data_IF_445074481618
#
_entry.id   IF_445074481618
#
_cell.length_a   1.000
_cell.length_b   1.000
_cell.length_c   1.000
_cell.angle_alpha   90.00
_cell.angle_beta   90.00
_cell.angle_gamma   90.00
#
_symmetry.space_group_name_H-M   'P 1'
#
loop_
_entity.id
_entity.type
_entity.pdbx_description
1 polymer ?
#
# COMPACT_ATOMS: atom_id res chain seq x y z
N UNK A 1 9.27 15.21 6.62
CA UNK A 1 8.80 14.03 7.06
C UNK A 1 8.18 12.81 6.22
N UNK A 2 7.59 13.20 5.31
CA UNK A 2 7.80 12.23 3.75
C UNK A 2 9.32 11.74 3.18
N UNK A 3 10.29 12.76 2.70
CA UNK A 3 11.62 11.85 2.40
C UNK A 3 12.10 11.95 3.63
N UNK A 4 11.89 11.51 4.95
CA UNK A 4 12.79 10.86 5.69
C UNK A 4 12.20 9.29 5.91
N UNK A 5 10.58 9.35 5.63
CA UNK A 5 9.83 7.66 5.40
C UNK A 5 10.43 6.81 4.49
N UNK A 6 10.21 8.38 3.20
CA UNK A 6 11.06 7.52 1.63
C UNK A 6 12.37 7.20 1.73
N UNK A 7 13.34 7.46 2.41
CA UNK A 7 14.90 7.24 2.46
C UNK A 7 15.19 5.85 3.87
N UNK A 8 13.62 5.49 4.08
CA UNK A 8 13.98 4.07 4.89
C UNK A 8 13.30 2.84 4.24
N UNK A 9 12.69 3.23 2.69
CA UNK A 9 11.82 2.26 1.99
C UNK A 9 12.44 3.36 0.92
N UNK A 10 13.45 3.23 0.19
CA UNK A 10 14.39 3.42 -0.94
C UNK A 10 14.11 2.97 -2.48
N UNK A 11 13.26 1.54 -2.25
CA UNK A 11 13.25 0.83 -3.59
C UNK A 11 11.77 0.84 -3.50
N UNK A 12 10.75 0.90 -2.07
CA UNK A 12 9.67 0.89 -2.80
C UNK A 12 8.80 2.05 -2.46
N UNK A 13 9.71 3.06 -1.73
CA UNK A 13 8.41 3.89 -1.48
C UNK A 13 8.97 5.50 -2.96
N UNK A 14 7.98 5.92 -2.68
CA UNK A 14 7.63 7.39 -3.88
C UNK A 14 7.01 7.94 -3.61
N UNK A 15 7.15 9.10 -3.74
CA UNK A 15 6.92 10.79 -3.54
C UNK A 15 6.07 11.33 -4.42
N UNK A 16 4.96 12.22 -4.99
CA UNK A 16 3.96 12.47 -5.62
C UNK A 16 3.24 11.84 -6.45
N UNK A 17 3.17 10.19 -6.06
CA UNK A 17 2.49 9.58 -6.83
C UNK A 17 1.42 9.53 -7.41
N UNK A 18 0.71 9.76 -9.03
CA UNK A 18 -0.63 9.76 -9.00
C UNK A 18 -1.47 8.32 -9.01
N UNK A 19 -2.32 8.59 -8.41
CA UNK A 19 -2.72 7.07 -7.85
C UNK A 19 -3.87 6.46 -9.02
N UNK A 20 -4.22 7.62 -10.07
CA UNK A 20 -4.64 6.84 -11.01
C UNK A 20 -4.47 5.70 -11.79
N UNK A 21 -3.00 5.50 -11.85
CA UNK A 21 -2.05 4.43 -12.74
C UNK A 21 -2.61 3.85 -11.58
N UNK A 22 -3.24 2.91 -10.28
CA UNK A 22 -3.42 2.13 -9.79
C UNK A 22 -4.64 1.68 -9.38
N UNK A 23 -5.15 2.77 -9.71
CA UNK A 23 -6.58 2.14 -9.14
C UNK A 23 -7.38 1.99 -10.10
N UNK A 24 -8.55 1.12 -10.23
CA UNK A 24 -9.25 0.05 -11.09
C UNK A 24 -10.14 1.24 -11.83
N UNK A 25 -10.92 2.29 -11.37
CA UNK A 25 -11.29 3.67 -12.32
C UNK A 25 -10.30 3.86 -13.03
N UNK A 26 -9.27 4.25 -13.03
CA UNK A 26 -8.17 5.41 -13.58
C UNK A 26 -8.15 6.60 -13.32
N UNK A 27 -8.63 6.60 -12.40
CA UNK A 27 -9.06 8.15 -11.29
C UNK A 27 -8.21 8.58 -10.11
N UNK A 28 -7.44 9.41 -10.04
CA UNK A 28 -7.14 9.79 -8.40
C UNK A 28 -5.70 10.52 -8.32
N UNK A 29 -5.74 11.92 -8.43
CA UNK A 29 -4.74 12.62 -7.64
C UNK A 29 -3.34 11.86 -6.80
N UNK A 30 -2.73 12.91 -7.08
CA UNK A 30 -0.93 12.02 -6.17
C UNK A 30 -1.30 11.59 -4.96
N UNK A 31 -0.52 10.96 -4.65
CA UNK A 31 -0.12 10.61 -3.39
C UNK A 31 0.76 11.52 -2.63
N UNK A 32 1.13 11.92 -1.28
CA UNK A 32 2.45 12.82 -0.79
C UNK A 32 3.16 11.44 -0.88
N UNK A 33 2.97 10.43 -0.40
CA UNK A 33 3.89 8.79 0.08
C UNK A 33 3.04 8.07 -1.11
N UNK A 34 3.62 6.98 -2.03
CA UNK A 34 2.95 5.67 -1.92
C UNK A 34 4.27 4.52 -1.71
N UNK A 35 3.58 4.04 -0.86
CA UNK A 35 4.61 2.83 -0.56
C UNK A 35 4.15 1.16 -1.25
N UNK A 36 5.14 0.59 -2.28
CA UNK A 36 4.12 -0.77 -2.55
C UNK A 36 5.17 -1.89 -1.36
N UNK A 37 4.10 -2.76 -0.89
CA UNK A 37 4.92 -3.72 -0.20
C UNK A 37 4.32 -5.39 -0.67
N UNK A 38 5.68 -6.11 -0.54
CA UNK A 38 5.63 -7.35 -1.26
C UNK A 38 5.91 -8.45 -0.39
N UNK A 39 6.30 -8.07 1.49
CA UNK A 39 5.98 -9.05 2.67
C UNK A 39 5.59 -8.58 3.60
N UNK A 40 5.20 -9.25 4.18
CA UNK A 40 4.65 -8.91 6.10
C UNK A 40 5.62 -8.09 6.97
N UNK A 41 7.17 -8.33 6.53
CA UNK A 41 7.73 -7.13 7.55
C UNK A 41 8.01 -5.86 7.15
N UNK A 42 7.83 -5.67 6.03
CA UNK A 42 8.06 -3.99 5.54
C UNK A 42 6.66 -3.76 5.45
N UNK A 43 5.52 -4.39 5.48
CA UNK A 43 3.86 -3.51 5.99
C UNK A 43 4.19 -3.31 7.41
N UNK A 44 4.84 -4.15 8.28
CA UNK A 44 4.41 -4.01 9.57
C UNK A 44 5.65 -2.48 9.94
N UNK A 45 6.79 -2.65 9.71
CA UNK A 45 7.66 -1.65 10.03
C UNK A 45 7.28 -0.49 9.16
N UNK A 46 6.31 -0.59 8.18
CA UNK A 46 5.78 1.20 7.24
C UNK A 46 5.21 1.54 8.37
N UNK A 47 4.08 0.88 8.96
CA UNK A 47 2.78 1.32 9.50
C UNK A 47 3.36 1.56 11.05
N UNK A 48 4.15 1.10 11.72
CA UNK A 48 4.84 1.09 12.80
C UNK A 48 5.97 2.85 12.86
N UNK A 49 6.27 2.55 11.70
CA UNK A 49 7.28 3.84 11.56
C UNK A 49 6.11 5.37 10.76
N UNK A 50 4.99 4.96 10.43
CA UNK A 50 4.37 5.86 9.81
C UNK A 50 3.73 6.47 11.26
N UNK A 51 3.29 5.74 12.02
CA UNK A 51 2.56 5.57 13.36
C UNK A 51 3.38 6.68 14.51
N UNK A 52 4.82 6.14 14.68
CA UNK A 52 5.82 7.02 15.41
C UNK A 52 6.45 8.39 14.46
N UNK A 53 6.13 8.68 13.19
CA UNK A 53 5.89 9.98 12.94
C UNK A 53 4.95 10.72 12.75
N UNK A 54 3.57 10.01 13.22
CA UNK A 54 2.33 11.00 13.08
C UNK A 54 2.13 11.29 11.76
N UNK A 55 2.34 10.23 10.30
CA UNK A 55 2.13 10.48 9.44
C UNK A 55 0.61 9.47 9.18
N UNK A 56 -0.63 10.44 8.76
CA UNK A 56 -1.52 9.68 8.18
C UNK A 56 -1.16 8.52 7.21
N UNK A 57 -1.89 7.51 7.62
CA UNK A 57 -2.01 6.33 6.19
C UNK A 57 -3.15 5.54 6.14
N UNK A 58 -2.86 4.72 4.89
CA UNK A 58 -4.25 4.25 4.71
C UNK A 58 -3.16 2.96 3.77
N UNK A 59 -3.76 1.66 3.97
CA UNK A 59 -3.83 0.55 3.23
C UNK A 59 -4.67 0.02 2.21
N UNK A 60 -4.33 -0.02 1.12
CA UNK A 60 -5.39 -0.61 -0.03
C UNK A 60 -4.46 -2.24 -0.31
N UNK A 61 -5.28 -3.22 -1.07
CA UNK A 61 -4.65 -3.89 -2.08
C UNK A 61 -4.99 -3.42 -3.83
N UNK A 62 -5.82 -3.78 -4.29
CA UNK A 62 -6.13 -4.07 -5.87
C UNK A 62 -6.55 -2.74 -6.51
N UNK A 63 -7.23 -1.81 -5.28
CA UNK A 63 -7.89 -0.60 -5.60
C UNK A 63 -8.93 -0.52 -6.60
N UNK A 64 -9.52 -1.58 -6.54
CA UNK A 64 -10.69 -1.95 -7.93
C UNK A 64 -12.52 -1.58 -7.00
N UNK A 65 -12.68 -0.72 -5.63
CA UNK A 65 -13.72 -0.28 -5.55
C UNK A 65 -13.55 0.60 -4.65
N UNK A 66 -12.78 1.76 -4.81
CA UNK A 66 -12.37 3.25 -4.32
C UNK A 66 -12.29 3.98 -5.32
N UNK A 67 -12.87 4.98 -5.13
CA UNK A 67 -12.64 6.54 -6.09
C UNK A 67 -12.20 7.46 -5.18
N UNK A 68 -10.45 7.87 -5.72
CA UNK A 68 -10.06 8.28 -4.80
C UNK A 68 -9.96 10.00 -5.99
N UNK A 69 -9.84 11.10 -4.71
CA UNK A 69 -10.22 12.22 -5.06
C UNK A 69 -8.93 12.92 -6.19
N UNK A 70 -9.37 13.88 -7.01
CA UNK A 70 -8.80 14.40 -7.84
C UNK A 70 -7.03 15.02 -7.57
N UNK A 71 -7.58 16.00 -6.07
CA UNK A 71 -6.53 16.62 -5.41
C UNK A 71 -5.45 15.58 -4.55
N UNK A 72 -5.38 14.53 -4.69
CA UNK A 72 -4.76 13.33 -4.02
C UNK A 72 -4.95 12.87 -2.37
N UNK A 73 -4.10 12.38 -2.10
CA UNK A 73 -4.19 11.39 -1.00
C UNK A 73 -3.16 12.16 -0.30
N UNK A 74 -3.56 13.02 1.13
CA UNK A 74 -2.23 13.35 1.97
C UNK A 74 -2.07 12.37 2.87
N UNK A 75 -0.56 12.32 2.98
CA UNK A 75 0.08 11.21 4.13
C UNK A 75 0.50 9.91 2.77
N UNK A 76 0.63 8.99 3.95
CA UNK A 76 1.01 7.43 3.53
C UNK A 76 0.05 6.31 2.19
N UNK A 77 0.46 6.31 1.17
CA UNK A 77 -0.69 5.38 0.63
C UNK A 77 0.03 3.90 0.63
N UNK A 78 -0.25 2.87 1.32
CA UNK A 78 0.44 1.95 0.98
C UNK A 78 -0.44 0.99 -0.05
N UNK A 79 0.25 0.09 -0.87
CA UNK A 79 -0.40 -0.83 -1.79
C UNK A 79 0.01 -2.08 -1.10
N UNK A 80 -0.61 -2.92 -0.42
CA UNK A 80 -0.06 -4.49 0.03
C UNK A 80 -0.45 -5.11 -1.44
N UNK A 81 0.61 -5.76 -1.67
CA UNK A 81 1.00 -6.82 -2.79
C UNK A 81 1.26 -8.26 -2.00
N UNK A 82 1.49 -8.69 -0.79
CA UNK A 82 1.97 -9.43 0.11
C UNK A 82 1.66 -10.70 -0.67
N UNK A 83 1.89 -11.68 -1.54
CA UNK A 83 1.15 -12.80 -2.22
C UNK A 83 1.56 -13.82 -2.19
N UNK A 84 1.24 -14.25 -1.04
CA UNK A 84 1.72 -15.92 -0.07
C UNK A 84 0.17 -16.30 -0.18
N UNK A 85 0.66 -17.71 -0.16
CA UNK A 85 -0.99 -18.91 -0.27
C UNK A 85 0.03 -20.12 0.56
N UNK A 86 -0.83 -20.82 1.58
CA UNK A 86 -0.57 -21.91 2.16
C UNK A 86 -1.68 -22.71 1.91
N UNK A 87 -1.18 -23.89 1.66
CA UNK A 87 -1.99 -25.27 1.96
C UNK A 87 -1.76 -26.06 3.03
N UNK A 88 -3.01 -25.72 3.65
CA UNK A 88 -3.21 -25.87 5.05
C UNK A 88 -3.97 -27.69 4.92
N UNK A 89 -4.23 -28.35 5.59
CA UNK A 89 -4.94 -29.18 5.70
C UNK A 89 -6.69 -29.39 5.23
N UNK A 90 -7.02 -30.21 5.37
CA UNK A 90 -8.65 -30.38 5.50
C UNK A 90 -9.42 -29.15 4.52
N UNK A 91 -8.72 -29.06 3.49
CA UNK A 91 -9.41 -28.09 2.03
C UNK A 91 -9.15 -26.60 2.74
N UNK A 92 -7.88 -26.42 3.71
CA UNK A 92 -7.75 -25.01 3.36
C UNK A 92 -6.65 -24.53 2.89
N UNK A 93 -7.20 -23.00 2.86
CA UNK A 93 -6.40 -22.14 1.94
C UNK A 93 -5.72 -21.02 2.68
N UNK A 94 -4.50 -20.75 3.48
CA UNK A 94 -4.40 -19.22 4.46
C UNK A 94 -3.76 -18.33 2.67
N UNK A 95 -4.26 -17.51 2.62
CA UNK A 95 -3.89 -16.32 1.89
C UNK A 95 -3.68 -14.84 2.47
N UNK A 96 -2.17 -14.67 1.74
CA UNK A 96 -2.26 -13.37 2.54
C UNK A 96 -2.75 -11.92 1.71
N UNK A 97 -3.64 -11.22 2.39
CA UNK A 97 -4.24 -10.02 2.42
C UNK A 97 -4.01 -9.16 0.74
N UNK A 98 -2.98 -9.01 0.12
CA UNK A 98 -2.81 -8.27 -0.97
C UNK A 98 -2.77 -9.65 -1.93
N UNK A 99 -2.72 -11.16 -2.40
CA UNK A 99 -3.36 -12.23 -3.00
C UNK A 99 -4.27 -11.66 -3.69
N UNK A 100 -3.93 -11.75 -5.28
CA UNK A 100 -5.11 -11.41 -6.08
C UNK A 100 -6.20 -12.45 -5.84
N UNK A 101 -7.75 -11.92 -6.02
CA UNK A 101 -8.51 -13.07 -5.91
C UNK A 101 -9.54 -12.80 -7.21
N UNK A 102 -8.53 -12.27 -8.53
CA UNK A 102 -9.04 -12.45 -9.93
C UNK A 102 -7.92 -12.94 -10.72
#
# INVERSE_FOLDING_TARGET
MAQRFVQAFPDEAELDVPLARYSGVGIGGPADVLLTVRDQETLLRAVQMAEAMGIPWRVYGGLTNVLLPDEGVRGLVILNRVDEALFGDEYRLTVAGGTSVV
#
